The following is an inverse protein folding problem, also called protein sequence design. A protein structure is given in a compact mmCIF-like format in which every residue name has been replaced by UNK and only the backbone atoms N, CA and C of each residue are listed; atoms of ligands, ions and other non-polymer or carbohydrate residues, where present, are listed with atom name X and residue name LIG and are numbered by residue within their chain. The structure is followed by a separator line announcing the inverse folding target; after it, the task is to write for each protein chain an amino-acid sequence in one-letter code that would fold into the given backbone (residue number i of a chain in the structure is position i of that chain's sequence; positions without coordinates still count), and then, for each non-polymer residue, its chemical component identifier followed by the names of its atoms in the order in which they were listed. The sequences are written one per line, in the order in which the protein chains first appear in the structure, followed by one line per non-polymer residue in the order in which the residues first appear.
data_IF_438190777502
#
_entry.id   IF_438190777502
#
_cell.length_a   1.000
_cell.length_b   1.000
_cell.length_c   1.000
_cell.angle_alpha   90.00
_cell.angle_beta   90.00
_cell.angle_gamma   90.00
#
_symmetry.space_group_name_H-M   'P 1'
#
loop_
_entity.id
_entity.type
_entity.pdbx_description
1 polymer ?
#
# COMPACT_ATOMS: atom_id res chain seq x y z
N UNK A 1 -28.22 -44.50 -5.89
CA UNK A 1 -28.29 -43.73 -7.19
C UNK A 1 -27.66 -43.89 -7.76
N UNK A 2 -27.60 -44.40 -9.09
CA UNK A 2 -26.83 -44.59 -9.96
C UNK A 2 -25.94 -44.30 -10.95
N UNK A 3 -24.82 -43.80 -11.17
CA UNK A 3 -23.68 -42.94 -11.52
C UNK A 3 -24.08 -43.50 -13.63
N UNK A 4 -24.57 -42.85 -14.36
CA UNK A 4 -24.94 -43.07 -15.77
C UNK A 4 -23.42 -42.85 -16.52
N UNK A 5 -22.94 -43.94 -15.94
CA UNK A 5 -21.36 -43.80 -17.17
C UNK A 5 -21.51 -43.78 -18.54
N UNK A 6 -21.36 -42.95 -19.14
CA UNK A 6 -21.74 -42.77 -20.21
C UNK A 6 -20.71 -42.84 -21.37
N UNK A 7 -20.49 -44.63 -21.67
CA UNK A 7 -19.50 -45.24 -22.50
C UNK A 7 -19.70 -46.94 -22.89
N UNK A 8 -19.03 -47.15 -23.67
CA UNK A 8 -19.32 -48.68 -24.33
C UNK A 8 -19.54 -49.27 -22.93
N UNK A 9 -20.17 -50.37 -22.29
CA UNK A 9 -20.25 -51.26 -21.36
C UNK A 9 -18.91 -51.69 -20.88
N UNK A 10 -17.85 -51.70 -19.76
CA UNK A 10 -16.71 -52.36 -19.89
C UNK A 10 -17.20 -54.08 -20.42
N UNK A 11 -15.98 -54.10 -20.64
CA UNK A 11 -16.28 -55.85 -21.29
C UNK A 11 -15.89 -56.88 -20.09
N UNK A 12 -15.98 -56.18 -18.70
CA UNK A 12 -15.88 -57.09 -17.68
C UNK A 12 -16.78 -56.62 -16.43
N UNK A 13 -17.28 -57.54 -15.42
CA UNK A 13 -17.97 -57.27 -14.90
C UNK A 13 -17.18 -56.63 -13.14
N UNK A 14 -17.46 -56.25 -12.36
CA UNK A 14 -16.39 -56.11 -11.24
C UNK A 14 -16.46 -56.67 -10.37
N UNK A 15 -17.26 -58.18 -10.46
CA UNK A 15 -17.21 -59.63 -9.52
C UNK A 15 -16.05 -60.02 -10.65
N UNK A 16 -15.57 -59.50 -11.57
CA UNK A 16 -14.63 -60.67 -12.37
C UNK A 16 -13.11 -59.68 -12.02
N UNK A 17 -13.64 -58.04 -11.85
CA UNK A 17 -12.17 -57.65 -11.15
C UNK A 17 -12.22 -58.36 -9.70
N UNK A 18 -12.91 -58.37 -8.90
CA UNK A 18 -12.90 -59.17 -7.97
C UNK A 18 -11.93 -60.44 -7.48
N UNK A 19 -12.95 -60.91 -8.63
CA UNK A 19 -11.98 -62.28 -8.39
C UNK A 19 -10.46 -62.50 -9.27
N UNK A 20 -10.38 -61.81 -10.00
CA UNK A 20 -8.81 -61.35 -10.40
C UNK A 20 -7.91 -61.03 -9.62
N UNK A 21 -8.55 -60.14 -9.10
CA UNK A 21 -7.17 -59.13 -7.86
C UNK A 21 -7.06 -60.46 -6.90
N UNK A 22 -8.15 -61.55 -6.43
CA UNK A 22 -8.02 -62.29 -5.66
C UNK A 22 -6.94 -63.57 -5.81
N UNK A 23 -6.64 -63.16 -7.12
CA UNK A 23 -5.83 -64.94 -8.22
C UNK A 23 -4.69 -63.80 -8.26
N UNK A 24 -4.49 -62.65 -8.47
CA UNK A 24 -3.37 -62.27 -7.90
C UNK A 24 -2.30 -61.78 -6.75
N UNK A 25 -3.46 -62.01 -6.06
CA UNK A 25 -2.58 -61.72 -4.33
C UNK A 25 -2.74 -63.35 -4.05
N UNK A 26 -3.09 -64.05 -4.46
CA UNK A 26 -3.41 -65.53 -4.21
C UNK A 26 -1.89 -66.11 -4.74
N UNK A 27 -1.50 -65.48 -5.82
CA UNK A 27 -0.50 -65.61 -6.68
C UNK A 27 1.41 -65.40 -5.57
N UNK A 28 0.91 -64.20 -5.05
CA UNK A 28 1.64 -63.17 -3.95
C UNK A 28 1.42 -61.77 -4.90
N UNK A 29 1.26 -61.69 -5.98
CA UNK A 29 1.79 -60.31 -6.88
C UNK A 29 0.71 -59.59 -6.63
N UNK A 30 0.96 -57.72 -6.65
CA UNK A 30 0.44 -56.86 -6.53
C UNK A 30 -0.89 -56.83 -7.56
N UNK A 31 -2.00 -56.43 -6.62
CA UNK A 31 -3.56 -56.04 -7.96
C UNK A 31 -3.12 -55.16 -8.46
N UNK A 32 -2.69 -54.75 -9.74
CA UNK A 32 -2.89 -53.49 -10.64
C UNK A 32 -3.34 -54.28 -11.69
N UNK A 33 -3.64 -52.82 -12.71
CA UNK A 33 -4.46 -53.40 -14.10
C UNK A 33 -3.93 -54.01 -14.89
N UNK A 34 -2.70 -54.28 -15.03
CA UNK A 34 -2.15 -55.24 -15.60
C UNK A 34 -1.97 -56.79 -15.27
N UNK A 35 -1.75 -56.80 -14.01
CA UNK A 35 -1.55 -58.23 -13.46
C UNK A 35 -2.60 -58.64 -13.38
N UNK A 36 -4.10 -58.24 -12.62
CA UNK A 36 -5.51 -58.56 -12.77
C UNK A 36 -6.21 -58.71 -14.38
N UNK A 37 -5.61 -57.94 -15.21
CA UNK A 37 -5.62 -58.05 -16.55
C UNK A 37 -5.24 -59.42 -17.25
N UNK A 38 -4.47 -60.16 -16.49
CA UNK A 38 -3.85 -60.72 -17.09
C UNK A 38 -4.25 -62.64 -16.32
N UNK A 39 -4.75 -62.28 -15.45
CA UNK A 39 -5.49 -63.04 -14.44
C UNK A 39 -6.71 -63.34 -14.86
N UNK A 40 -7.66 -62.12 -14.89
CA UNK A 40 -9.09 -62.20 -16.01
C UNK A 40 -8.82 -62.71 -17.23
N UNK A 41 -8.00 -62.51 -18.11
CA UNK A 41 -7.66 -63.20 -19.27
C UNK A 41 -7.63 -64.97 -19.31
N UNK A 42 -6.43 -64.80 -18.79
CA UNK A 42 -5.63 -66.63 -18.29
C UNK A 42 -7.13 -67.35 -17.74
N UNK A 43 -7.20 -66.63 -16.45
CA UNK A 43 -7.90 -67.89 -15.45
C UNK A 43 -9.86 -67.62 -15.30
N UNK A 44 -10.01 -66.76 -16.22
CA UNK A 44 -11.51 -66.12 -15.85
C UNK A 44 -12.30 -65.98 -17.21
N UNK A 45 -11.65 -66.20 -18.61
CA UNK A 45 -11.90 -66.30 -19.56
C UNK A 45 -12.08 -65.17 -20.41
N UNK A 46 -11.82 -64.06 -19.61
CA UNK A 46 -11.99 -62.40 -20.34
C UNK A 46 -11.43 -62.29 -21.09
N UNK A 47 -12.17 -61.06 -22.17
CA UNK A 47 -11.55 -60.67 -23.36
C UNK A 47 -10.34 -59.70 -23.38
N UNK A 48 -8.98 -60.51 -24.00
CA UNK A 48 -8.03 -59.73 -24.31
C UNK A 48 -7.97 -58.29 -23.97
N UNK A 49 -8.92 -57.59 -25.52
CA UNK A 49 -9.09 -56.32 -25.11
C UNK A 49 -9.59 -55.07 -24.21
N UNK A 50 -9.14 -55.25 -23.44
CA UNK A 50 -9.48 -54.48 -21.78
C UNK A 50 -8.24 -53.49 -21.68
N UNK A 51 -8.79 -52.42 -21.59
CA UNK A 51 -7.46 -51.62 -21.18
C UNK A 51 -6.85 -51.23 -20.12
N UNK A 52 -6.12 -51.96 -19.93
CA UNK A 52 -5.30 -51.78 -18.27
C UNK A 52 -5.47 -50.45 -17.31
N UNK A 53 -5.12 -49.28 -18.42
CA UNK A 53 -5.58 -48.15 -17.39
C UNK A 53 -6.95 -47.71 -16.55
N UNK A 54 -7.62 -48.45 -17.70
CA UNK A 54 -9.19 -48.10 -17.01
C UNK A 54 -9.78 -49.37 -16.19
N UNK A 55 -8.41 -50.19 -15.98
CA UNK A 55 -8.86 -51.56 -14.68
C UNK A 55 -8.29 -50.80 -13.75
N UNK A 56 -7.10 -50.34 -14.05
CA UNK A 56 -6.17 -50.04 -12.84
C UNK A 56 -6.80 -49.22 -11.88
N UNK A 57 -7.94 -48.37 -12.31
CA UNK A 57 -8.88 -47.19 -11.45
C UNK A 57 -9.36 -47.87 -10.40
N UNK A 58 -10.23 -49.27 -11.40
CA UNK A 58 -11.25 -49.98 -10.73
C UNK A 58 -10.18 -50.56 -9.73
N UNK A 59 -9.13 -51.50 -10.34
CA UNK A 59 -8.77 -51.84 -9.33
C UNK A 59 -8.49 -51.22 -7.68
N UNK A 60 -7.27 -50.13 -8.19
CA UNK A 60 -7.47 -49.54 -6.77
C UNK A 60 -8.48 -48.96 -6.06
N UNK A 61 -9.87 -49.05 -6.42
CA UNK A 61 -11.03 -48.68 -6.03
C UNK A 61 -11.26 -49.34 -4.82
N UNK A 62 -11.11 -50.28 -5.53
CA UNK A 62 -11.63 -52.02 -4.93
C UNK A 62 -10.58 -52.61 -3.87
N UNK A 63 -9.37 -52.51 -4.52
CA UNK A 63 -8.76 -52.43 -3.11
C UNK A 63 -8.96 -51.47 -1.85
N UNK A 64 -9.26 -50.26 -2.44
CA UNK A 64 -8.98 -49.04 -1.04
C UNK A 64 -10.46 -49.42 -0.40
N UNK A 65 -11.21 -50.12 -0.81
CA UNK A 65 -12.37 -50.42 -0.42
C UNK A 65 -12.72 -51.45 0.70
N UNK A 66 -12.06 -52.86 0.07
CA UNK A 66 -11.40 -54.12 0.86
C UNK A 66 -10.78 -53.53 2.06
N UNK A 67 -9.68 -52.58 1.97
CA UNK A 67 -9.16 -52.68 3.35
C UNK A 67 -9.65 -51.49 3.66
N UNK A 68 -10.63 -50.58 3.78
CA UNK A 68 -11.40 -50.02 4.51
C UNK A 68 -12.04 -50.39 4.94
N UNK A 69 -13.41 -51.80 4.66
CA UNK A 69 -13.72 -53.01 5.07
C UNK A 69 -12.71 -53.72 5.93
N UNK A 70 -11.90 -53.83 6.16
CA UNK A 70 -10.96 -54.76 6.65
C UNK A 70 -10.52 -54.38 7.82
N UNK A 71 -10.02 -52.79 7.94
CA UNK A 71 -10.39 -52.14 8.54
C UNK A 71 -11.20 -51.41 9.57
N UNK A 72 -12.32 -51.73 9.26
CA UNK A 72 -13.52 -51.04 9.85
C UNK A 72 -14.16 -52.73 10.79
N UNK A 73 -13.85 -53.69 10.29
CA UNK A 73 -14.15 -54.91 10.97
C UNK A 73 -13.05 -55.31 12.06
N UNK A 74 -11.74 -54.72 11.80
CA UNK A 74 -10.78 -54.51 13.10
C UNK A 74 -11.25 -53.92 13.79
N UNK A 75 -11.34 -52.59 13.51
CA UNK A 75 -11.91 -51.90 14.81
C UNK A 75 -13.43 -51.89 15.21
N UNK A 76 -14.17 -52.85 14.81
CA UNK A 76 -15.54 -52.75 15.62
C UNK A 76 -15.09 -54.43 16.11
N UNK A 77 -14.66 -55.36 15.80
CA UNK A 77 -13.45 -56.61 16.68
C UNK A 77 -12.57 -55.83 18.23
N UNK A 78 -12.46 -54.76 18.20
CA UNK A 78 -11.55 -54.42 19.12
C UNK A 78 -12.64 -54.00 20.35
N UNK A 79 -12.01 -54.62 21.86
CA UNK A 79 -13.42 -54.37 23.13
C UNK A 79 -13.05 -52.72 23.13
N UNK A 80 -14.76 -52.73 23.86
CA UNK A 80 -15.47 -51.78 24.13
C UNK A 80 -14.52 -50.46 25.00
N UNK A 81 -13.76 -51.41 26.08
CA UNK A 81 -12.81 -50.40 26.46
C UNK A 81 -11.44 -49.74 26.15
N UNK A 82 -11.09 -50.07 24.77
CA UNK A 82 -10.19 -49.45 23.73
C UNK A 82 -11.18 -48.30 22.98
N UNK A 83 -11.92 -48.83 22.50
CA UNK A 83 -12.61 -47.93 21.59
C UNK A 83 -12.68 -46.66 22.58
N UNK A 84 -13.53 -46.72 24.10
CA UNK A 84 -13.72 -45.56 25.04
C UNK A 84 -12.78 -44.83 25.04
N UNK A 85 -11.43 -45.74 25.28
CA UNK A 85 -10.25 -44.79 25.80
C UNK A 85 -9.49 -44.17 24.47
N UNK A 86 -9.75 -44.44 23.45
CA UNK A 86 -9.79 -43.88 22.30
C UNK A 86 -10.21 -42.17 22.22
N UNK A 87 -11.79 -42.51 22.47
CA UNK A 87 -12.55 -41.36 22.50
C UNK A 87 -12.22 -40.47 23.29
N UNK A 88 -11.93 -41.01 24.19
CA UNK A 88 -11.37 -39.96 26.16
C UNK A 88 -10.22 -39.62 25.48
N UNK A 89 -9.16 -40.14 24.80
CA UNK A 89 -7.97 -39.28 24.27
C UNK A 89 -8.37 -38.56 23.70
N UNK A 90 -8.91 -38.24 22.17
CA UNK A 90 -9.69 -37.44 21.11
C UNK A 90 -10.13 -36.44 22.38
N UNK A 91 -10.73 -36.67 23.04
CA UNK A 91 -11.65 -35.27 23.70
C UNK A 91 -10.85 -34.48 24.68
N UNK A 92 -9.70 -35.08 25.06
CA UNK A 92 -8.78 -34.59 25.94
C UNK A 92 -8.03 -33.61 24.82
N UNK A 93 -7.55 -34.40 23.83
CA UNK A 93 -6.47 -33.08 23.17
C UNK A 93 -7.23 -32.40 22.12
N UNK A 94 -8.59 -32.62 21.89
CA UNK A 94 -9.03 -31.90 20.97
C UNK A 94 -9.49 -30.56 22.61
N UNK A 95 -9.99 -30.43 23.71
CA UNK A 95 -9.92 -29.81 24.65
C UNK A 95 -9.24 -28.84 24.50
N UNK A 96 -7.83 -29.64 25.14
CA UNK A 96 -5.83 -29.05 24.95
C UNK A 96 -6.36 -27.87 23.83
N UNK A 97 -6.28 -28.58 22.36
CA UNK A 97 -6.02 -27.90 21.24
C UNK A 97 -6.36 -26.77 21.05
N UNK A 98 -8.23 -26.82 21.58
CA UNK A 98 -9.00 -25.70 21.68
C UNK A 98 -8.91 -24.28 22.60
N UNK A 99 -8.51 -24.80 24.27
CA UNK A 99 -7.86 -24.59 24.91
C UNK A 99 -6.93 -23.57 24.59
N UNK A 100 -5.78 -23.62 23.86
CA UNK A 100 -4.33 -23.07 23.75
C UNK A 100 -4.85 -21.90 22.33
N UNK A 101 -5.92 -22.94 21.38
CA UNK A 101 -6.28 -21.50 20.34
C UNK A 101 -6.96 -20.56 21.14
N UNK A 102 -7.96 -20.86 22.17
CA UNK A 102 -8.88 -19.59 22.71
C UNK A 102 -7.85 -18.66 23.33
N UNK A 103 -6.88 -19.11 24.33
CA UNK A 103 -6.09 -18.55 24.58
C UNK A 103 -5.13 -17.30 24.36
N UNK A 104 -4.44 -17.96 22.88
CA UNK A 104 -3.65 -16.99 22.12
C UNK A 104 -4.44 -16.19 21.14
N UNK A 105 -5.96 -16.88 20.93
CA UNK A 105 -7.12 -15.80 20.37
C UNK A 105 -7.00 -14.41 21.38
N UNK A 106 -7.62 -14.64 22.64
CA UNK A 106 -7.61 -13.83 23.72
C UNK A 106 -6.19 -12.73 23.68
N UNK A 107 -5.07 -13.43 23.65
CA UNK A 107 -3.73 -12.47 23.81
C UNK A 107 -4.08 -11.47 22.55
N UNK A 108 -4.16 -12.32 21.54
CA UNK A 108 -4.10 -11.60 20.43
C UNK A 108 -5.21 -10.19 20.33
N UNK A 109 -6.68 -10.45 20.89
CA UNK A 109 -7.47 -9.90 20.67
C UNK A 109 -7.53 -8.31 21.26
N UNK A 110 -6.43 -8.81 22.63
CA UNK A 110 -6.10 -8.02 23.63
C UNK A 110 -5.19 -6.54 23.21
N UNK A 111 -4.17 -7.47 22.45
CA UNK A 111 -3.27 -6.59 21.89
C UNK A 111 -3.40 -6.12 20.79
N UNK A 112 -4.46 -6.14 19.53
CA UNK A 112 -4.93 -5.63 19.09
C UNK A 112 -5.82 -4.45 19.10
N UNK A 113 -6.58 -4.64 20.53
CA UNK A 113 -7.22 -3.33 21.41
C UNK A 113 -6.28 -2.60 22.04
N UNK A 114 -5.22 -2.58 22.48
CA UNK A 114 -4.63 -1.92 22.46
C UNK A 114 -3.64 -1.21 21.39
N UNK A 115 -3.37 -1.61 20.42
CA UNK A 115 -2.57 -0.98 19.37
C UNK A 115 -3.47 -0.11 19.09
N UNK A 116 -5.16 -0.33 18.74
CA UNK A 116 -6.25 0.37 17.97
C UNK A 116 -6.08 1.94 19.01
N UNK A 117 -6.14 1.15 20.29
CA UNK A 117 -6.39 2.49 21.69
C UNK A 117 -5.31 3.69 21.57
N UNK A 118 -3.79 3.00 21.35
CA UNK A 118 -2.75 3.48 21.41
C UNK A 118 -2.89 4.75 19.81
N UNK A 119 -3.10 4.24 18.84
CA UNK A 119 -2.85 4.84 17.47
C UNK A 119 -4.58 5.74 17.58
N UNK A 120 -5.63 5.75 18.20
CA UNK A 120 -6.34 6.41 18.20
C UNK A 120 -5.92 7.66 18.95
N UNK A 121 -4.86 7.55 20.03
CA UNK A 121 -4.66 8.39 20.89
C UNK A 121 -3.47 9.66 19.77
N UNK A 122 -2.59 8.83 19.33
CA UNK A 122 -1.69 9.39 18.59
C UNK A 122 -2.42 10.20 17.01
N UNK A 123 -3.59 9.99 16.65
CA UNK A 123 -3.82 10.54 15.87
C UNK A 123 -4.90 12.00 16.35
N UNK A 124 -5.40 11.39 17.54
CA UNK A 124 -5.59 12.93 18.33
C UNK A 124 -4.89 13.97 18.68
N UNK A 125 -3.62 13.51 19.18
CA UNK A 125 -3.11 14.35 19.60
C UNK A 125 -1.96 15.30 17.77
N UNK A 126 -2.21 14.30 16.83
CA UNK A 126 -1.47 14.72 15.68
C UNK A 126 -2.56 15.87 15.38
N UNK A 127 -3.39 15.36 15.13
CA UNK A 127 -4.93 16.81 14.52
C UNK A 127 -5.23 18.11 15.44
N UNK A 128 -4.78 17.78 17.20
CA UNK A 128 -4.92 18.71 17.76
C UNK A 128 -3.16 19.46 17.81
N UNK A 129 -2.24 19.02 16.79
CA UNK A 129 -1.22 19.99 16.61
C UNK A 129 -1.28 20.61 15.32
N UNK A 130 -1.88 19.55 14.54
CA UNK A 130 -2.54 20.62 12.91
C UNK A 130 -3.00 21.50 12.73
N UNK A 131 -4.28 21.77 14.27
CA UNK A 131 -5.25 22.61 14.44
C UNK A 131 -4.71 23.89 14.90
N UNK A 132 -3.50 23.49 15.93
CA UNK A 132 -2.50 24.90 16.46
C UNK A 132 -1.72 25.08 15.71
N UNK A 133 -1.08 24.64 14.59
CA UNK A 133 -0.42 25.15 13.24
C UNK A 133 -0.60 25.63 12.33
N UNK A 134 -2.34 25.14 12.55
CA UNK A 134 -3.18 26.29 11.50
C UNK A 134 -3.21 27.39 11.92
N UNK A 135 -3.60 27.58 13.40
CA UNK A 135 -4.60 28.91 13.93
C UNK A 135 -3.04 29.35 14.02
N UNK A 136 -2.01 29.29 14.05
CA UNK A 136 -0.72 29.72 14.12
C UNK A 136 -0.01 30.05 12.71
N UNK A 137 -0.55 30.04 11.76
CA UNK A 137 -0.50 30.07 10.21
C UNK A 137 -1.35 31.38 10.47
N UNK A 138 -2.84 31.42 10.59
CA UNK A 138 -3.64 32.44 10.42
C UNK A 138 -3.23 33.50 10.86
N UNK A 139 -2.54 33.42 12.13
CA UNK A 139 -2.03 34.82 12.88
C UNK A 139 -1.22 35.47 12.11
N UNK A 140 -0.21 34.78 12.10
CA UNK A 140 0.95 34.76 11.36
C UNK A 140 0.53 35.86 9.79
N UNK A 141 -0.11 34.78 9.07
CA UNK A 141 -0.76 36.16 7.75
C UNK A 141 -1.31 36.96 7.72
N UNK A 142 -2.19 37.55 9.21
CA UNK A 142 -2.65 38.27 9.96
C UNK A 142 -1.71 39.49 9.96
N UNK A 143 -0.21 39.21 10.81
CA UNK A 143 0.51 40.13 11.13
C UNK A 143 1.01 40.27 9.94
N UNK A 144 1.24 39.19 9.23
CA UNK A 144 1.76 39.84 7.79
C UNK A 144 1.28 40.58 6.99
N UNK A 145 -0.29 40.85 6.79
CA UNK A 145 -1.11 41.69 6.07
C UNK A 145 -0.85 43.15 6.74
N UNK A 146 -1.06 43.23 8.03
CA UNK A 146 -0.89 44.45 8.94
C UNK A 146 0.52 45.05 8.65
N UNK A 147 1.36 44.13 8.73
CA UNK A 147 3.08 45.07 8.47
C UNK A 147 3.03 45.40 7.14
N UNK A 148 2.49 44.88 6.15
CA UNK A 148 2.60 45.36 5.01
C UNK A 148 1.46 46.59 4.29
N UNK A 149 0.43 47.03 5.28
CA UNK A 149 -0.38 48.11 5.40
C UNK A 149 0.53 49.22 6.42
N UNK A 150 1.21 48.93 7.31
CA UNK A 150 2.01 49.52 8.11
C UNK A 150 3.09 50.52 6.94
N UNK A 151 3.57 49.13 6.50
CA UNK A 151 4.45 49.30 5.25
C UNK A 151 4.79 50.53 4.38
N UNK A 152 3.05 50.08 3.72
CA UNK A 152 2.65 50.94 2.42
C UNK A 152 2.76 52.72 2.77
N UNK A 153 2.38 52.94 3.97
CA UNK A 153 2.27 54.70 4.33
C UNK A 153 3.76 55.47 4.09
N UNK A 154 4.59 54.78 4.96
CA UNK A 154 6.25 55.29 4.77
C UNK A 154 6.80 55.22 3.63
N UNK A 155 5.84 54.01 2.85
CA UNK A 155 7.27 54.02 1.72
C UNK A 155 6.13 54.96 0.61
N UNK A 156 5.23 55.21 0.35
CA UNK A 156 4.07 56.54 -0.40
C UNK A 156 5.08 57.94 0.03
N UNK A 157 5.22 58.22 1.42
CA UNK A 157 5.71 59.34 1.95
C UNK A 157 7.32 59.84 1.77
N UNK A 158 7.74 58.69 1.86
CA UNK A 158 9.45 58.76 0.89
C UNK A 158 9.84 58.85 -0.18
N UNK A 159 8.21 58.20 -1.33
CA UNK A 159 8.34 58.88 -2.43
C UNK A 159 8.11 60.00 -2.55
N UNK A 160 7.21 60.96 -2.02
CA UNK A 160 6.75 61.87 -2.41
C UNK A 160 7.81 63.05 -2.35
N UNK A 161 8.46 62.55 -0.42
CA UNK A 161 9.79 63.51 -0.17
C UNK A 161 10.74 63.54 -1.09
N UNK A 162 11.01 62.24 -1.25
CA UNK A 162 12.16 62.05 -2.67
C UNK A 162 11.91 62.61 -3.92
N UNK A 163 10.69 63.21 -4.15
CA UNK A 163 10.06 64.19 -4.94
C UNK A 163 10.31 65.32 -5.02
N UNK A 164 10.36 66.02 -4.14
CA UNK A 164 10.19 67.50 -3.32
C UNK A 164 12.03 67.67 -3.47
N UNK A 165 12.34 66.86 -2.82
CA UNK A 165 14.36 67.04 -2.67
C UNK A 165 14.52 66.97 -4.24
N UNK A 166 14.28 65.96 -5.04
CA UNK A 166 15.00 66.35 -6.69
C UNK A 166 14.27 67.42 -6.89
N UNK A 167 12.78 67.92 -6.64
CA UNK A 167 12.22 69.69 -7.72
C UNK A 167 12.80 70.82 -6.77
N UNK A 168 13.34 70.56 -5.56
CA UNK A 168 13.90 71.59 -5.39
C UNK A 168 15.36 71.78 -4.96
N UNK A 169 16.26 70.30 -5.57
CA UNK A 169 17.46 70.87 -6.50
C UNK A 169 17.72 71.40 -7.42
N UNK A 170 16.58 70.73 -8.53
CA UNK A 170 16.57 71.70 -10.11
C UNK A 170 16.47 73.03 -9.84
N UNK A 171 15.37 73.70 -8.63
CA UNK A 171 15.36 74.95 -8.30
C UNK A 171 16.37 75.52 -7.83
N UNK A 172 17.09 74.76 -6.84
CA UNK A 172 18.86 75.58 -6.73
C UNK A 172 19.17 75.49 -8.03
N UNK A 173 19.64 74.78 -9.02
CA UNK A 173 20.34 74.73 -9.67
C UNK A 173 19.72 76.24 -10.76
N UNK A 174 18.69 76.46 -11.16
CA UNK A 174 18.28 77.29 -11.37
C UNK A 174 18.51 78.75 -11.08
N UNK A 175 18.25 78.77 -9.64
CA UNK A 175 18.56 79.48 -9.32
C UNK A 175 20.23 80.29 -9.04
N UNK A 176 21.15 79.46 -9.08
CA UNK A 176 22.53 79.37 -9.30
C UNK A 176 23.10 79.87 -10.07
N UNK A 177 21.91 79.22 -11.76
CA UNK A 177 22.30 79.81 -13.07
C UNK A 177 22.30 81.27 -13.02
N UNK A 178 20.83 81.77 -12.30
CA UNK A 178 19.99 83.05 -12.32
C UNK A 178 21.29 83.99 -11.82
N UNK A 179 21.89 83.61 -10.69
CA UNK A 179 23.03 84.44 -10.12
C UNK A 179 24.17 84.42 -10.83
N UNK A 180 24.65 83.39 -11.30
CA UNK A 180 25.74 83.48 -12.58
C UNK A 180 25.66 84.10 -13.51
N UNK A 181 24.75 84.45 -13.80
CA UNK A 181 24.04 84.83 -15.00
C UNK A 181 23.95 86.64 -14.36
N UNK A 182 23.29 87.63 -13.60
CA UNK A 182 23.49 88.60 -12.92
C UNK A 182 24.53 89.07 -12.60
N UNK A 183 25.70 87.65 -12.11
CA UNK A 183 27.46 88.20 -11.82
C UNK A 183 27.79 88.75 -12.90
N UNK A 184 27.76 87.84 -14.08
CA UNK A 184 28.58 87.93 -15.50
C UNK A 184 27.95 89.13 -15.83
N UNK A 185 26.68 89.59 -15.90
CA UNK A 185 26.22 90.92 -16.58
C UNK A 185 26.32 92.11 -15.57
N UNK A 186 26.65 92.20 -14.39
CA UNK A 186 27.00 93.01 -13.57
C UNK A 186 28.78 93.30 -13.95
N UNK A 187 29.68 92.45 -14.01
CA UNK A 187 30.92 92.48 -14.42
C UNK A 187 30.73 93.18 -15.99
N UNK A 188 29.98 92.77 -16.60
CA UNK A 188 29.91 93.15 -18.19
C UNK A 188 29.18 94.89 -18.13
N UNK A 189 28.16 94.79 -17.50
CA UNK A 189 28.38 96.72 -16.98
C UNK A 189 29.36 97.48 -16.48
N UNK A 190 30.20 96.90 -15.32
CA UNK A 190 31.31 97.51 -14.94
C UNK A 190 32.13 97.65 -15.74
N UNK A 191 32.69 96.48 -16.53
CA UNK A 191 33.58 96.93 -18.01
C UNK A 191 32.97 97.69 -18.78
N UNK A 192 31.96 97.80 -19.41
CA UNK A 192 31.16 99.02 -20.21
C UNK A 192 31.53 100.54 -19.59
N UNK A 193 31.08 100.70 -18.35
CA UNK A 193 31.17 101.90 -17.49
C UNK A 193 32.42 102.22 -17.32
N UNK A 194 33.20 101.17 -16.91
CA UNK A 194 34.93 101.51 -17.01
C UNK A 194 35.38 102.07 -18.85
N UNK A 195 34.65 101.51 -19.73
CA UNK A 195 35.14 102.10 -20.57
C UNK A 195 34.44 103.28 -21.37
N UNK A 196 33.50 103.95 -20.67
CA UNK A 196 32.22 105.31 -20.44
C UNK A 196 33.13 106.31 -20.04
N UNK A 197 34.26 105.75 -18.73
CA UNK A 197 34.64 106.73 -17.56
C UNK A 197 36.07 107.14 -18.10
N UNK A 198 36.28 107.43 -19.87
CA UNK A 198 37.45 107.64 -20.55
C UNK A 198 37.43 108.25 -21.43
N UNK A 199 36.98 109.52 -21.76
CA UNK A 199 37.12 110.64 -22.90
C UNK A 199 38.55 111.26 -22.29
N UNK A 200 39.90 111.05 -22.41
CA UNK A 200 41.17 111.66 -21.86
C UNK A 200 41.58 111.25 -23.23
N UNK A 201 41.70 112.72 -24.23
CA UNK A 201 42.80 113.07 -24.63
C UNK A 201 43.94 112.13 -25.50
N UNK A 202 44.23 111.42 -26.53
CA UNK A 202 45.77 112.01 -26.97
C UNK A 202 45.43 112.12 -28.80
N UNK A 203 45.93 113.51 -28.64
CA UNK A 203 46.64 114.23 -30.10
C UNK A 203 46.57 113.48 -31.36
N UNK A 204 45.71 114.66 -32.22
CA UNK A 204 46.42 115.59 -33.34
C UNK A 204 45.37 116.50 -32.96
#
# INVERSE_FOLDING_TARGET
MTNKRTGRPPKYTETQVIEGIEIVERNGEVPTGDTVKKAMCDDLGVAGGINAQSLDKEVQRLVEEREQQRLALLISALPSETLNAVKKIGSLVESAVLGHIGEQHEKLRALAGRKLTEQNVDLGNQREQIRSLLSRLDRKDADIEQLEQDNHKPKEQLGLATTEIRALKERIAELEHEEDFRTRMLAMMKETLGENAFPTARNR
#
